data_IF_612608302698
#
_entry.id   IF_612608302698
#
_cell.length_a   1.000
_cell.length_b   1.000
_cell.length_c   1.000
_cell.angle_alpha   90.00
_cell.angle_beta   90.00
_cell.angle_gamma   90.00
#
_symmetry.space_group_name_H-M   'P 1'
#
loop_
_entity.id
_entity.type
_entity.pdbx_description
1 polymer ?
#
# COMPACT_ATOMS: atom_id res chain seq x y z
N UNK A 1 -15.94 -12.92 67.24
CA UNK A 1 -14.82 -12.83 65.83
C UNK A 1 -15.08 -13.40 64.33
N UNK A 2 -15.64 -15.10 64.76
CA UNK A 2 -16.27 -15.91 63.19
C UNK A 2 -16.55 -14.73 62.27
N UNK A 3 -17.67 -13.63 62.37
CA UNK A 3 -18.53 -13.04 61.00
C UNK A 3 -17.38 -11.92 60.64
N UNK A 4 -16.17 -11.50 61.59
CA UNK A 4 -15.53 -10.49 60.92
C UNK A 4 -14.97 -10.87 59.88
N UNK A 5 -14.31 -11.92 60.44
CA UNK A 5 -13.22 -12.71 59.42
C UNK A 5 -13.77 -13.59 58.30
N UNK A 6 -14.81 -13.92 58.17
CA UNK A 6 -15.99 -14.32 57.16
C UNK A 6 -16.04 -12.77 55.75
N UNK A 7 -16.47 -11.90 56.15
CA UNK A 7 -16.81 -10.27 55.63
C UNK A 7 -15.29 -10.17 55.33
N UNK A 8 -14.02 -10.24 55.68
CA UNK A 8 -12.58 -10.29 55.24
C UNK A 8 -12.33 -10.63 54.24
N UNK A 9 -12.79 -12.13 54.48
CA UNK A 9 -12.13 -13.55 53.01
C UNK A 9 -13.25 -12.54 52.14
N UNK A 10 -14.64 -12.34 52.09
CA UNK A 10 -15.57 -12.10 51.03
C UNK A 10 -15.58 -10.97 50.54
N UNK A 11 -14.67 -10.15 51.04
CA UNK A 11 -14.04 -8.81 50.40
C UNK A 11 -12.97 -9.58 50.17
N UNK A 12 -11.76 -9.40 50.32
CA UNK A 12 -10.91 -9.74 49.36
C UNK A 12 -10.59 -11.25 48.51
N UNK A 13 -12.18 -11.98 48.27
CA UNK A 13 -12.82 -12.38 47.14
C UNK A 13 -13.30 -11.77 46.02
N UNK A 14 -13.72 -10.72 46.57
CA UNK A 14 -13.86 -9.68 45.22
C UNK A 14 -12.96 -8.61 45.10
N UNK A 15 -12.09 -8.68 45.74
CA UNK A 15 -10.88 -7.79 45.26
C UNK A 15 -10.08 -8.07 44.43
N UNK A 16 -9.92 -9.50 44.29
CA UNK A 16 -9.47 -10.70 43.27
C UNK A 16 -10.28 -10.69 41.61
N UNK A 17 -11.71 -10.21 41.90
CA UNK A 17 -12.26 -10.29 41.24
C UNK A 17 -12.13 -9.51 40.14
N UNK A 18 -11.61 -8.01 40.55
CA UNK A 18 -11.46 -6.58 39.78
C UNK A 18 -10.24 -6.62 38.64
N UNK A 19 -9.23 -7.70 38.86
CA UNK A 19 -8.31 -7.71 38.11
C UNK A 19 -8.05 -8.65 36.60
N UNK A 20 -9.52 -7.74 36.16
CA UNK A 20 -9.63 -8.18 34.75
C UNK A 20 -8.65 -7.72 34.35
N UNK A 21 -7.86 -8.29 33.33
CA UNK A 21 -6.89 -7.78 32.61
C UNK A 21 -7.82 -7.55 31.26
N UNK A 22 -7.30 -6.03 31.35
CA UNK A 22 -7.59 -5.17 30.09
C UNK A 22 -6.78 -5.89 28.84
N UNK A 23 -6.85 -6.88 28.25
CA UNK A 23 -6.73 -6.96 26.94
C UNK A 23 -6.48 -5.53 25.91
N UNK A 24 -6.13 -4.64 25.97
CA UNK A 24 -6.15 -3.73 24.97
C UNK A 24 -5.68 -4.37 23.48
N UNK A 25 -7.29 -4.42 22.87
CA UNK A 25 -7.21 -4.72 22.11
C UNK A 25 -6.40 -3.50 20.93
N UNK A 26 -5.29 -3.89 20.55
CA UNK A 26 -4.36 -2.67 19.88
C UNK A 26 -6.09 -3.01 18.47
N UNK A 27 -6.20 -1.66 17.75
CA UNK A 27 -6.43 -2.21 16.50
C UNK A 27 -5.66 -2.79 15.71
N UNK A 28 -6.61 -3.83 15.30
CA UNK A 28 -6.23 -4.79 14.16
C UNK A 28 -6.11 -3.97 12.74
N UNK A 29 -4.97 -3.56 12.55
CA UNK A 29 -4.76 -2.44 11.31
C UNK A 29 -4.90 -3.51 10.36
N UNK A 30 -6.11 -3.55 9.62
CA UNK A 30 -6.57 -3.94 8.16
C UNK A 30 -5.67 -4.27 7.48
N UNK A 31 -5.10 -5.03 7.53
CA UNK A 31 -3.61 -5.31 6.46
C UNK A 31 -3.83 -5.38 5.04
N UNK A 32 -3.77 -4.58 4.32
CA UNK A 32 -4.13 -4.21 3.13
C UNK A 32 -3.20 -4.58 2.06
N UNK A 33 -3.70 -5.39 1.06
CA UNK A 33 -2.53 -6.14 0.32
C UNK A 33 -3.04 -5.16 -1.18
N UNK A 34 -1.27 -4.86 -1.77
CA UNK A 34 -1.71 -4.28 -3.09
C UNK A 34 -0.61 -5.41 -3.88
N UNK A 35 -0.95 -5.28 -5.47
CA UNK A 35 -0.51 -6.46 -6.21
C UNK A 35 0.45 -5.17 -6.86
N UNK A 36 1.53 -5.46 -7.82
CA UNK A 36 2.57 -4.96 -8.04
C UNK A 36 3.32 -5.50 -9.15
N UNK A 37 3.19 -4.75 -10.39
CA UNK A 37 3.98 -5.04 -11.79
C UNK A 37 5.24 -4.67 -11.56
N UNK A 38 6.04 -5.49 -12.06
CA UNK A 38 7.21 -5.07 -11.46
C UNK A 38 8.53 -5.49 -12.34
N UNK A 39 9.16 -4.11 -13.04
CA UNK A 39 9.95 -4.71 -14.24
C UNK A 39 11.69 -4.85 -13.30
N UNK A 40 12.19 -5.56 -14.28
CA UNK A 40 13.46 -6.40 -14.07
C UNK A 40 14.23 -6.24 -15.19
N UNK A 41 15.93 -6.23 -14.82
CA UNK A 41 16.46 -6.72 -16.08
C UNK A 41 16.92 -8.01 -16.11
N UNK A 42 17.21 -8.45 -17.66
CA UNK A 42 17.81 -9.89 -17.71
C UNK A 42 18.60 -10.66 -16.60
N UNK A 43 19.67 -9.81 -16.29
CA UNK A 43 20.94 -9.82 -15.47
C UNK A 43 20.53 -10.03 -14.36
N UNK A 44 19.20 -9.81 -13.27
CA UNK A 44 18.72 -9.24 -12.53
C UNK A 44 18.12 -10.48 -12.55
N UNK A 45 18.20 -10.93 -10.53
CA UNK A 45 17.31 -11.79 -9.73
C UNK A 45 16.84 -11.10 -8.48
N UNK A 46 15.77 -10.21 -8.07
CA UNK A 46 15.54 -9.70 -7.09
C UNK A 46 14.56 -10.37 -6.43
N UNK A 47 14.50 -10.65 -5.34
CA UNK A 47 13.66 -11.21 -4.15
C UNK A 47 13.00 -10.17 -3.58
N UNK A 48 12.06 -9.41 -4.40
CA UNK A 48 11.46 -8.43 -3.51
C UNK A 48 10.35 -8.38 -2.25
N UNK A 49 9.72 -9.81 -2.27
CA UNK A 49 9.43 -10.20 -0.80
C UNK A 49 9.99 -10.39 0.10
N UNK A 50 11.34 -10.87 -0.01
CA UNK A 50 12.79 -10.47 1.29
C UNK A 50 13.23 -9.20 1.05
N UNK A 51 13.17 -8.29 0.53
CA UNK A 51 13.75 -6.71 0.71
C UNK A 51 13.37 -6.69 1.91
N UNK A 52 14.48 -6.18 2.98
CA UNK A 52 14.30 -5.63 4.36
C UNK A 52 13.41 -4.10 3.65
N UNK A 53 13.53 -3.37 2.85
CA UNK A 53 12.68 -2.09 2.78
C UNK A 53 11.34 -2.22 2.75
N UNK A 54 10.84 -3.60 1.75
CA UNK A 54 9.52 -3.86 1.90
C UNK A 54 8.64 -4.61 2.99
N UNK A 55 9.42 -4.96 3.79
CA UNK A 55 9.28 -5.95 5.02
C UNK A 55 9.09 -4.16 6.48
N UNK A 56 9.69 -3.60 5.68
CA UNK A 56 9.92 -2.57 6.96
C UNK A 56 8.62 -1.54 6.49
N UNK A 57 8.21 -1.44 5.55
CA UNK A 57 7.37 -0.55 4.74
C UNK A 57 5.54 -1.84 5.49
N UNK A 58 5.73 -2.54 5.02
CA UNK A 58 4.35 -3.99 5.49
C UNK A 58 4.30 -3.62 7.01
N UNK A 59 5.09 -4.01 7.88
CA UNK A 59 5.76 -3.03 9.08
C UNK A 59 5.15 -2.38 9.79
N UNK A 60 5.66 -0.98 9.45
CA UNK A 60 5.08 0.02 9.11
C UNK A 60 3.97 0.54 9.53
N UNK A 61 3.40 0.13 8.17
CA UNK A 61 2.00 0.77 7.37
C UNK A 61 0.92 -0.34 7.27
N UNK A 62 1.10 -1.43 7.75
CA UNK A 62 -0.17 -2.70 7.78
C UNK A 62 -0.37 -3.04 5.66
N UNK A 63 0.58 -2.28 5.05
CA UNK A 63 0.66 -2.86 3.60
C UNK A 63 1.32 -3.10 2.98
N UNK A 64 1.10 -4.90 3.07
CA UNK A 64 1.94 -5.76 2.26
C UNK A 64 1.76 -5.72 0.14
N UNK A 65 2.63 -5.87 0.09
CA UNK A 65 2.76 -5.78 -1.59
C UNK A 65 3.25 -6.90 -2.21
N UNK A 66 2.59 -7.55 -3.42
CA UNK A 66 2.62 -8.73 -3.60
C UNK A 66 3.35 -8.83 -5.22
N UNK A 67 4.43 -9.13 -5.59
CA UNK A 67 4.98 -8.59 -6.83
C UNK A 67 4.86 -9.56 -8.29
N UNK A 68 4.12 -9.00 -9.07
CA UNK A 68 4.36 -9.98 -10.04
C UNK A 68 5.76 -9.33 -11.16
N UNK A 69 6.78 -9.89 -10.79
CA UNK A 69 8.26 -9.93 -11.79
C UNK A 69 8.05 -9.90 -12.84
N UNK A 70 8.20 -8.95 -13.89
CA UNK A 70 8.12 -9.64 -15.38
C UNK A 70 9.93 -8.80 -15.61
N UNK A 71 10.52 -9.46 -16.47
CA UNK A 71 12.18 -9.31 -17.23
C UNK A 71 11.74 -8.22 -18.56
N UNK A 72 12.33 -7.44 -18.83
CA UNK A 72 12.81 -6.84 -19.94
C UNK A 72 12.35 -7.21 -21.04
N UNK A 73 12.66 -8.51 -21.52
CA UNK A 73 11.99 -8.79 -22.89
C UNK A 73 10.98 -9.24 -23.21
N UNK A 74 9.79 -9.19 -21.71
CA UNK A 74 8.48 -9.66 -21.76
C UNK A 74 7.86 -8.55 -21.35
N UNK A 75 8.40 -7.61 -20.47
CA UNK A 75 7.88 -6.55 -20.65
C UNK A 75 6.71 -5.71 -21.25
N UNK A 76 7.02 -5.85 -22.35
CA UNK A 76 5.96 -4.92 -23.57
C UNK A 76 4.62 -5.69 -23.98
N UNK A 77 4.94 -7.26 -23.75
CA UNK A 77 3.82 -8.15 -23.92
C UNK A 77 3.10 -8.35 -22.92
N UNK A 78 3.92 -8.32 -21.37
CA UNK A 78 2.94 -8.45 -19.82
C UNK A 78 2.17 -7.35 -20.28
N UNK A 79 2.75 -6.05 -20.32
CA UNK A 79 2.02 -4.64 -20.11
C UNK A 79 0.34 -4.83 -21.08
N UNK A 80 0.47 -4.94 -22.79
CA UNK A 80 0.11 -5.33 -23.10
C UNK A 80 -1.47 -6.21 -23.07
N UNK A 81 -0.80 -7.12 -22.50
CA UNK A 81 -1.90 -8.23 -22.23
C UNK A 81 -2.69 -7.82 -20.98
N UNK A 82 -1.77 -7.00 -20.04
CA UNK A 82 -2.48 -6.40 -18.68
C UNK A 82 -3.58 -5.86 -19.06
N UNK A 83 -3.67 -4.50 -20.65
CA UNK A 83 -4.00 -3.49 -20.60
C UNK A 83 -5.20 -4.02 -21.69
N UNK A 84 -5.36 -5.31 -22.48
CA UNK A 84 -5.78 -6.01 -23.25
C UNK A 84 -6.96 -7.06 -22.47
N UNK A 85 -6.69 -7.42 -21.01
CA UNK A 85 -7.60 -8.22 -19.94
C UNK A 85 -8.34 -7.43 -19.32
N UNK A 86 -8.16 -6.08 -18.86
CA UNK A 86 -8.86 -5.46 -18.09
C UNK A 86 -8.54 -5.83 -16.79
N UNK A 87 -7.28 -6.87 -16.68
CA UNK A 87 -7.13 -6.94 -15.43
C UNK A 87 -5.74 -6.16 -14.95
N UNK A 88 -5.80 -4.81 -14.01
CA UNK A 88 -4.71 -4.23 -13.63
C UNK A 88 -4.51 -4.81 -12.30
N UNK A 89 -2.73 -4.47 -12.37
CA UNK A 89 -1.97 -4.74 -10.99
C UNK A 89 -2.58 -3.30 -10.11
N UNK A 90 -2.55 -3.17 -9.04
CA UNK A 90 -2.68 -1.96 -8.42
C UNK A 90 -1.51 -0.71 -8.67
N UNK A 91 -0.22 -1.13 -8.45
CA UNK A 91 0.60 -0.85 -8.69
C UNK A 91 1.51 -0.86 -10.42
N UNK A 92 2.27 -0.20 -10.89
CA UNK A 92 3.39 -0.59 -12.08
C UNK A 92 4.81 0.17 -11.65
N UNK A 93 5.66 -0.60 -11.55
CA UNK A 93 6.67 0.02 -11.05
C UNK A 93 7.81 -0.74 -12.00
N UNK A 94 8.71 0.76 -12.17
CA UNK A 94 10.34 0.50 -13.05
C UNK A 94 9.67 0.92 -14.35
N UNK A 95 8.91 -0.36 -14.60
CA UNK A 95 8.99 -0.40 -16.40
C UNK A 95 8.66 1.03 -17.11
N UNK A 96 8.95 1.19 -18.70
CA UNK A 96 8.14 1.85 -19.29
C UNK A 96 6.75 1.60 -19.62
N UNK A 97 6.05 2.82 -19.50
CA UNK A 97 4.68 2.94 -19.84
C UNK A 97 4.14 3.87 -20.70
N UNK A 98 3.31 4.30 -22.10
CA UNK A 98 3.05 4.88 -22.61
C UNK A 98 1.90 5.63 -21.57
N UNK A 99 2.24 6.77 -20.69
CA UNK A 99 1.84 7.28 -19.94
C UNK A 99 0.46 8.46 -20.55
N UNK A 100 0.50 8.79 -21.60
CA UNK A 100 -0.16 9.33 -22.69
C UNK A 100 -1.45 8.62 -23.15
N UNK A 101 -0.96 7.40 -23.52
CA UNK A 101 -2.11 6.72 -23.91
C UNK A 101 -3.11 6.16 -22.98
N UNK A 102 -2.26 5.58 -21.61
CA UNK A 102 -3.20 4.58 -21.32
C UNK A 102 -3.91 5.78 -20.00
N UNK A 103 -2.59 6.58 -20.17
CA UNK A 103 -3.34 7.74 -18.69
C UNK A 103 -4.46 9.13 -19.20
N UNK A 104 -4.03 9.87 -20.28
CA UNK A 104 -4.92 11.38 -20.80
C UNK A 104 -5.39 10.27 -21.59
N UNK A 105 -5.52 9.29 -22.82
CA UNK A 105 -6.41 8.83 -23.42
C UNK A 105 -7.21 7.51 -22.54
N UNK A 106 -6.89 6.83 -22.38
CA UNK A 106 -7.84 5.88 -22.11
C UNK A 106 -8.09 5.52 -21.01
N UNK A 107 -7.56 6.94 -20.06
CA UNK A 107 -7.69 7.03 -18.54
C UNK A 107 -7.99 5.86 -17.55
N UNK A 108 -6.87 4.82 -18.11
CA UNK A 108 -6.73 3.33 -16.91
C UNK A 108 -5.65 3.43 -15.81
N UNK A 109 -4.78 4.19 -16.00
CA UNK A 109 -3.79 4.65 -14.94
C UNK A 109 -4.40 6.23 -14.45
N UNK A 110 -4.06 6.51 -13.02
CA UNK A 110 -4.78 7.50 -12.43
C UNK A 110 -3.69 8.61 -12.50
N UNK A 111 -4.24 9.68 -12.98
CA UNK A 111 -3.50 11.01 -12.32
C UNK A 111 -2.90 10.94 -10.68
N UNK A 112 -2.20 11.34 -10.28
CA UNK A 112 -1.69 11.93 -8.81
C UNK A 112 -1.53 13.32 -8.36
N UNK A 113 -1.56 14.13 -9.61
CA UNK A 113 -1.58 15.42 -8.69
C UNK A 113 -2.17 16.07 -8.18
N UNK A 114 -3.63 15.90 -7.83
CA UNK A 114 -4.35 16.05 -7.02
C UNK A 114 -4.32 15.62 -5.62
N UNK A 115 -3.29 14.54 -5.17
CA UNK A 115 -3.81 13.44 -4.48
C UNK A 115 -1.79 13.91 -3.42
N UNK A 116 -1.35 14.09 -4.75
CA UNK A 116 0.23 14.55 -3.80
C UNK A 116 0.78 15.51 -2.47
N UNK A 117 -0.63 16.51 -2.88
CA UNK A 117 0.08 17.53 -1.84
C UNK A 117 -0.85 17.10 -0.41
N UNK A 118 -1.86 16.68 -0.58
CA UNK A 118 -2.47 15.91 0.93
C UNK A 118 -1.74 14.67 1.28
N UNK A 119 -1.52 13.81 0.53
CA UNK A 119 -0.91 12.63 0.75
C UNK A 119 0.69 12.40 0.95
N UNK A 120 1.31 12.88 0.31
CA UNK A 120 2.65 12.59 0.37
C UNK A 120 3.49 14.36 0.20
N UNK A 121 3.03 15.29 1.05
CA UNK A 121 3.72 16.24 1.56
C UNK A 121 5.06 16.71 1.02
N UNK A 122 5.58 15.67 2.05
CA UNK A 122 6.81 15.62 1.83
C UNK A 122 7.62 15.41 0.52
N UNK A 123 6.90 14.68 -0.23
CA UNK A 123 8.05 14.30 -1.61
C UNK A 123 7.34 15.38 -2.49
N UNK A 124 6.14 15.86 -2.46
CA UNK A 124 5.74 17.13 -2.90
C UNK A 124 5.85 18.58 -3.04
N UNK A 125 6.96 18.43 -2.00
CA UNK A 125 7.66 19.57 -1.66
C UNK A 125 9.15 19.73 -2.18
N UNK A 126 9.00 18.56 -2.93
CA UNK A 126 10.92 17.89 -3.64
C UNK A 126 10.22 17.54 -5.22
N UNK A 127 9.47 17.79 -5.79
CA UNK A 127 8.78 17.76 -7.23
C UNK A 127 9.51 19.30 -7.94
N UNK A 128 9.80 18.78 -9.05
CA UNK A 128 10.18 20.39 -9.60
C UNK A 128 8.76 19.97 -10.32
N UNK A 129 8.47 21.49 -10.00
CA UNK A 129 7.01 22.60 -10.32
C UNK A 129 7.68 23.01 -11.50
N UNK A 130 6.55 23.41 -12.53
CA UNK A 130 6.87 24.28 -13.89
C UNK A 130 6.46 25.75 -12.78
N UNK A 131 6.51 26.68 -13.97
CA UNK A 131 6.41 28.19 -13.83
C UNK A 131 5.04 28.57 -13.39
N UNK A 132 4.11 27.84 -14.20
CA UNK A 132 2.03 27.58 -13.66
C UNK A 132 2.54 26.95 -12.47
N UNK A 133 2.90 26.52 -11.69
CA UNK A 133 2.79 25.69 -10.55
C UNK A 133 2.06 24.05 -10.67
N UNK A 134 2.61 23.77 -11.41
CA UNK A 134 2.27 22.46 -12.22
C UNK A 134 2.96 21.32 -11.73
N UNK A 135 2.85 20.09 -11.64
CA UNK A 135 4.22 19.23 -11.73
C UNK A 135 4.19 18.59 -12.96
N UNK A 136 5.88 18.37 -13.82
CA UNK A 136 5.96 18.05 -14.71
C UNK A 136 5.32 16.81 -15.15
N UNK A 137 5.17 16.29 -16.62
CA UNK A 137 4.71 15.21 -17.01
C UNK A 137 5.39 13.98 -16.22
N UNK A 138 6.19 14.21 -16.23
CA UNK A 138 6.98 13.09 -16.15
C UNK A 138 7.13 12.46 -14.66
N UNK A 139 6.51 13.01 -14.11
CA UNK A 139 6.50 13.54 -12.19
C UNK A 139 4.57 12.63 -12.01
N UNK A 140 3.41 13.56 -12.95
CA UNK A 140 2.02 13.67 -12.99
C UNK A 140 1.42 12.20 -12.96
N UNK A 141 1.82 11.16 -13.23
CA UNK A 141 1.41 9.74 -13.16
C UNK A 141 2.73 9.04 -12.99
N UNK A 142 2.59 8.70 -11.49
CA UNK A 142 3.03 7.34 -10.81
C UNK A 142 2.09 6.50 -11.12
N UNK A 143 2.69 5.56 -11.85
CA UNK A 143 1.89 4.38 -12.20
C UNK A 143 0.90 3.53 -10.95
N UNK A 144 -0.21 4.28 -10.77
CA UNK A 144 -1.41 3.45 -10.32
C UNK A 144 -2.33 2.89 -10.68
N UNK A 145 -2.90 2.47 -10.90
CA UNK A 145 -4.32 1.46 -11.44
C UNK A 145 -5.00 1.52 -10.63
N UNK A 146 -6.32 2.01 -11.33
CA UNK A 146 -7.36 2.26 -10.15
C UNK A 146 -8.03 0.70 -10.57
N UNK A 147 -8.30 -0.57 -9.50
CA UNK A 147 -9.03 -1.32 -9.99
C UNK A 147 -10.84 -1.13 -10.44
N UNK A 148 -10.62 -0.75 -11.49
CA UNK A 148 -12.32 -0.69 -12.45
C UNK A 148 -13.41 -1.65 -12.20
N UNK A 149 -13.18 -2.67 -11.20
CA UNK A 149 -14.63 -3.04 -10.45
C UNK A 149 -15.30 -2.29 -9.62
N UNK A 150 -14.74 -1.12 -8.92
CA UNK A 150 -15.65 -0.65 -7.98
C UNK A 150 -16.92 0.56 -8.00
N UNK A 151 -17.40 0.61 -8.98
CA UNK A 151 -18.27 1.28 -9.88
C UNK A 151 -19.61 0.22 -10.30
N UNK A 152 -19.95 -0.78 -9.81
CA UNK A 152 -21.37 -1.21 -10.04
C UNK A 152 -22.23 -1.13 -8.99
#
# INVERSE_FOLDING_TARGET
MRKNAFFLLLLLLLLLTLSGCGDSIAPETEKVSLTALQYELENQTLDFDNMWFFQQIEEQTGVHVDFDVVKHSDWTNRVNLMFASGRYHDLILRGSLDVEDYGATQHVILPLDDYLEEYMPTYFSRLPIDNAGRTLPSVSYTHLTLPTNSLV
#
